data_IF_417044096833
#
_entry.id   IF_417044096833
#
_cell.length_a   1.000
_cell.length_b   1.000
_cell.length_c   1.000
_cell.angle_alpha   90.00
_cell.angle_beta   90.00
_cell.angle_gamma   90.00
#
_symmetry.space_group_name_H-M   'P 1'
#
loop_
_entity.id
_entity.type
_entity.pdbx_description
1 polymer ?
#
# COMPACT_ATOMS: atom_id res chain seq x y z
N UNK A 1 -3.15 -59.81 -3.85
CA UNK A 1 -3.95 -58.54 -3.91
C UNK A 1 -4.16 -57.74 -2.97
N UNK A 2 -3.54 -57.19 -2.07
CA UNK A 2 -3.84 -56.42 -0.98
C UNK A 2 -3.08 -55.65 -0.18
N UNK A 3 -1.87 -54.88 -0.84
CA UNK A 3 -0.97 -54.39 -0.46
C UNK A 3 -0.50 -53.03 -1.09
N UNK A 4 -1.09 -52.39 -1.58
CA UNK A 4 -0.92 -51.01 -2.64
C UNK A 4 -1.64 -50.06 -2.50
N UNK A 5 -2.65 -50.17 -1.40
CA UNK A 5 -3.67 -48.91 -1.40
C UNK A 5 -3.67 -48.68 0.03
N UNK A 6 -2.79 -48.16 0.83
CA UNK A 6 -2.80 -47.33 2.09
C UNK A 6 -1.86 -46.05 2.36
N UNK A 7 -1.34 -45.19 1.20
CA UNK A 7 -0.21 -44.68 0.60
C UNK A 7 -0.77 -43.12 0.02
N UNK A 8 -2.45 -43.12 0.04
CA UNK A 8 -2.50 -41.48 -0.32
C UNK A 8 -3.60 -41.04 0.91
N UNK A 9 -3.83 -39.52 0.98
CA UNK A 9 -4.40 -38.84 1.85
C UNK A 9 -4.46 -39.23 3.53
N UNK A 10 -3.24 -38.18 3.45
CA UNK A 10 -2.45 -37.26 4.38
C UNK A 10 -2.96 -35.95 4.00
N UNK A 11 -4.50 -36.03 4.39
CA UNK A 11 -5.44 -34.64 4.60
C UNK A 11 -4.45 -34.12 6.16
N UNK A 12 -3.77 -33.27 6.18
CA UNK A 12 -3.60 -32.34 7.16
C UNK A 12 -5.09 -31.60 7.72
N UNK A 13 -5.50 -32.05 9.07
CA UNK A 13 -6.41 -31.01 9.71
C UNK A 13 -6.33 -29.90 9.76
N UNK A 14 -6.95 -29.16 9.23
CA UNK A 14 -7.63 -27.46 9.87
C UNK A 14 -7.35 -27.07 11.07
N UNK A 15 -6.39 -26.44 11.29
CA UNK A 15 -6.18 -25.67 12.79
C UNK A 15 -6.92 -25.23 12.99
N UNK A 16 -7.59 -25.38 14.17
CA UNK A 16 -8.69 -24.24 14.67
C UNK A 16 -8.55 -23.01 15.00
N UNK A 17 -8.45 -22.26 14.36
CA UNK A 17 -7.87 -20.59 15.05
C UNK A 17 -9.35 -19.57 15.15
N UNK A 18 -9.49 -19.17 15.92
CA UNK A 18 -10.58 -18.10 15.79
C UNK A 18 -11.26 -17.41 14.68
N UNK A 19 -12.14 -17.98 14.15
CA UNK A 19 -12.73 -17.40 13.01
C UNK A 19 -13.29 -15.63 12.68
N UNK A 20 -13.00 -14.84 11.83
CA UNK A 20 -13.16 -13.37 11.73
C UNK A 20 -14.28 -13.19 12.22
N UNK A 21 -15.30 -14.40 11.76
CA UNK A 21 -16.74 -14.18 12.46
C UNK A 21 -17.28 -13.89 13.60
N UNK A 22 -16.53 -15.06 14.37
CA UNK A 22 -15.78 -15.25 16.04
C UNK A 22 -15.60 -14.48 16.56
N UNK A 23 -14.74 -14.00 15.95
CA UNK A 23 -14.08 -12.40 16.56
C UNK A 23 -15.36 -10.68 16.53
N UNK A 24 -15.78 -10.91 15.17
CA UNK A 24 -16.87 -9.32 15.48
C UNK A 24 -18.24 -9.45 16.25
N UNK A 25 -18.09 -11.29 16.37
CA UNK A 25 -19.29 -11.48 17.34
C UNK A 25 -19.17 -11.39 19.16
N UNK A 26 -17.67 -11.13 19.27
CA UNK A 26 -16.96 -11.47 20.42
C UNK A 26 -16.81 -9.94 20.67
N UNK A 27 -16.34 -9.08 20.07
CA UNK A 27 -16.26 -7.33 20.05
C UNK A 27 -17.61 -6.55 20.32
N UNK A 28 -18.52 -6.98 19.85
CA UNK A 28 -19.93 -6.28 19.73
C UNK A 28 -21.19 -6.31 20.60
N UNK A 29 -20.60 -6.87 21.92
CA UNK A 29 -21.66 -7.07 22.73
C UNK A 29 -21.03 -6.96 24.56
N UNK A 30 -20.79 -5.52 25.06
CA UNK A 30 -20.22 -5.39 26.68
C UNK A 30 -21.03 -3.44 26.56
N UNK A 31 -22.03 -3.29 27.87
CA UNK A 31 -22.25 -2.48 28.42
C UNK A 31 -22.76 -3.54 29.92
N UNK A 32 -21.57 -2.78 30.94
CA UNK A 32 -21.79 -1.60 31.71
C UNK A 32 -20.28 -1.88 32.90
N UNK A 33 -18.96 -1.54 33.16
CA UNK A 33 -18.34 -0.84 33.74
C UNK A 33 -17.78 0.16 33.99
N UNK A 34 -18.63 0.85 35.35
CA UNK A 34 -18.12 2.55 35.80
C UNK A 34 -16.29 2.42 36.10
N UNK A 35 -16.13 3.57 36.01
CA UNK A 35 -15.19 4.36 36.65
C UNK A 35 -13.76 3.55 36.71
N UNK A 36 -12.82 3.87 35.69
CA UNK A 36 -11.37 4.52 36.24
C UNK A 36 -10.79 5.26 34.64
N UNK A 37 -10.70 6.40 35.97
CA UNK A 37 -9.94 7.41 34.70
C UNK A 37 -8.25 6.92 34.80
N UNK A 38 -7.59 6.95 33.30
CA UNK A 38 -6.72 7.34 33.10
C UNK A 38 -6.85 7.63 32.02
N UNK A 39 -6.78 9.10 31.69
CA UNK A 39 -6.72 9.77 30.72
C UNK A 39 -4.61 9.00 30.25
N UNK A 40 -4.85 8.56 29.56
CA UNK A 40 -3.00 8.51 29.71
C UNK A 40 -2.71 7.88 28.25
N UNK A 41 -2.18 9.06 27.35
CA UNK A 41 -1.59 9.14 26.24
C UNK A 41 -2.14 9.04 24.84
N UNK A 42 -3.45 10.04 24.48
CA UNK A 42 -3.22 10.52 23.03
C UNK A 42 -1.35 10.39 22.84
N UNK A 43 -0.65 9.24 22.26
CA UNK A 43 0.44 8.85 21.86
C UNK A 43 0.39 9.86 20.59
N UNK A 44 0.64 11.09 20.33
CA UNK A 44 1.27 11.61 18.69
C UNK A 44 2.79 10.75 18.62
N UNK A 45 2.38 10.01 18.06
CA UNK A 45 3.84 9.30 17.37
C UNK A 45 3.49 10.15 16.19
N UNK A 46 3.94 11.21 16.00
CA UNK A 46 4.96 11.58 15.04
C UNK A 46 6.15 10.74 14.87
N UNK A 47 5.89 9.63 14.24
CA UNK A 47 6.88 8.11 14.28
C UNK A 47 7.78 9.66 12.88
N UNK A 48 8.86 9.89 13.31
CA UNK A 48 10.20 10.36 12.68
C UNK A 48 10.39 9.43 11.94
N UNK A 49 9.95 9.58 10.54
CA UNK A 49 10.27 8.81 9.68
C UNK A 49 11.90 9.22 9.57
N UNK A 50 12.54 7.84 9.39
CA UNK A 50 14.05 7.81 10.14
C UNK A 50 14.49 8.98 8.65
N UNK A 51 15.27 9.41 8.79
CA UNK A 51 16.03 10.54 8.33
C UNK A 51 16.82 9.83 6.90
N UNK A 52 15.81 10.07 5.93
CA UNK A 52 16.18 9.24 4.71
C UNK A 52 16.97 10.13 3.66
N UNK A 53 18.16 8.92 3.73
CA UNK A 53 19.52 9.11 3.23
C UNK A 53 18.63 9.16 1.42
N UNK A 54 19.46 10.02 0.97
CA UNK A 54 18.68 10.46 -0.63
C UNK A 54 18.75 11.70 -0.75
N UNK A 55 18.99 12.03 -2.16
CA UNK A 55 19.16 13.73 -2.58
C UNK A 55 17.75 13.96 -1.97
N UNK A 56 17.88 15.62 -2.34
CA UNK A 56 16.86 16.68 -1.52
C UNK A 56 16.11 16.46 -3.23
N UNK A 57 14.61 16.81 -2.75
CA UNK A 57 13.94 16.93 -3.53
C UNK A 57 14.01 18.46 -4.91
N UNK A 58 13.77 18.54 -5.59
CA UNK A 58 13.76 19.25 -6.96
C UNK A 58 12.84 20.05 -7.25
N UNK A 59 12.63 21.28 -8.00
CA UNK A 59 11.59 21.78 -8.75
C UNK A 59 12.09 21.88 -9.98
N UNK A 60 11.11 21.23 -11.03
CA UNK A 60 11.02 21.21 -12.05
C UNK A 60 10.14 21.71 -12.78
N UNK A 61 10.50 22.18 -14.41
CA UNK A 61 9.64 23.00 -14.92
C UNK A 61 8.99 22.04 -16.30
N UNK A 62 8.16 21.23 -16.07
CA UNK A 62 7.54 20.53 -17.41
C UNK A 62 6.42 21.59 -17.78
N UNK A 63 6.01 21.32 -19.42
CA UNK A 63 4.89 21.36 -20.13
C UNK A 63 4.15 20.45 -20.89
N UNK A 64 3.13 20.12 -20.04
CA UNK A 64 2.67 18.83 -20.66
C UNK A 64 1.27 19.59 -20.69
N UNK A 65 0.69 18.82 -22.29
CA UNK A 65 -0.74 19.20 -22.92
C UNK A 65 -0.74 20.73 -23.36
N UNK A 66 0.39 21.52 -23.08
CA UNK A 66 0.43 23.44 -23.21
C UNK A 66 0.22 24.04 -22.55
N UNK A 67 0.25 22.79 -20.78
CA UNK A 67 0.16 23.88 -19.67
C UNK A 67 1.36 23.78 -18.79
N UNK A 68 1.80 24.96 -18.61
CA UNK A 68 2.98 24.65 -17.46
C UNK A 68 2.93 24.35 -16.41
N UNK A 69 3.84 23.62 -15.55
CA UNK A 69 3.76 22.83 -14.12
C UNK A 69 5.57 22.94 -13.44
N UNK A 70 5.05 23.32 -12.34
CA UNK A 70 6.55 22.97 -11.86
C UNK A 70 6.53 22.15 -10.08
N UNK A 71 6.35 21.20 -10.39
CA UNK A 71 5.84 19.98 -9.44
C UNK A 71 7.21 20.06 -8.83
N UNK A 72 7.48 19.83 -7.41
CA UNK A 72 8.70 19.42 -6.28
C UNK A 72 8.65 18.15 -6.28
N UNK A 73 9.79 17.35 -6.90
CA UNK A 73 9.78 15.88 -7.41
C UNK A 73 11.16 15.37 -6.34
N UNK A 74 11.12 14.00 -6.08
CA UNK A 74 12.06 13.00 -5.49
C UNK A 74 12.96 13.18 -7.31
N UNK A 75 14.33 12.94 -7.03
CA UNK A 75 15.07 12.78 -8.35
C UNK A 75 14.71 11.11 -8.59
N UNK A 76 14.39 10.23 -7.86
CA UNK A 76 14.36 9.07 -7.97
C UNK A 76 12.97 8.66 -8.55
N UNK A 77 11.93 10.06 -8.72
CA UNK A 77 10.31 9.18 -8.96
C UNK A 77 10.26 9.29 -10.64
N UNK A 78 9.43 8.28 -10.76
CA UNK A 78 9.15 8.15 -12.61
C UNK A 78 8.36 9.50 -12.80
N UNK A 79 8.43 9.82 -14.60
CA UNK A 79 7.60 10.64 -14.88
C UNK A 79 6.46 10.50 -15.58
N UNK A 80 5.90 9.24 -15.07
CA UNK A 80 4.88 8.02 -15.24
C UNK A 80 4.19 8.32 -13.63
N UNK A 81 4.34 8.64 -12.39
CA UNK A 81 4.42 9.07 -11.08
C UNK A 81 4.10 10.69 -10.81
N UNK A 82 4.77 11.16 -11.31
CA UNK A 82 4.97 12.82 -11.43
C UNK A 82 3.43 13.28 -11.96
N UNK A 83 3.27 12.33 -13.27
CA UNK A 83 2.27 13.03 -14.19
C UNK A 83 0.80 12.58 -13.14
N UNK A 84 0.69 11.32 -12.74
CA UNK A 84 0.15 10.62 -12.13
C UNK A 84 -0.73 11.40 -10.83
N UNK A 85 0.60 10.60 -10.20
CA UNK A 85 -0.07 11.26 -8.42
C UNK A 85 0.21 12.83 -8.41
N UNK A 86 0.86 13.47 -9.16
CA UNK A 86 1.49 15.13 -8.91
C UNK A 86 0.05 15.92 -9.32
N UNK A 87 0.46 15.31 -10.70
CA UNK A 87 -0.63 16.66 -11.87
C UNK A 87 -1.88 15.84 -11.64
N UNK A 88 -1.94 14.85 -11.36
CA UNK A 88 -3.31 14.20 -11.65
C UNK A 88 -3.93 13.58 -12.88
N UNK A 89 -2.70 13.52 -13.59
CA UNK A 89 -3.02 13.64 -15.07
C UNK A 89 -2.86 11.32 -15.40
N UNK A 90 -4.06 10.94 -15.24
CA UNK A 90 -4.42 9.28 -15.36
C UNK A 90 -4.23 9.20 -16.79
N UNK A 91 -3.63 9.41 -17.67
CA UNK A 91 -4.38 9.20 -18.94
C UNK A 91 -3.14 7.35 -18.97
N UNK A 92 -1.95 7.86 -19.06
CA UNK A 92 -0.43 7.24 -19.28
C UNK A 92 -0.52 6.19 -17.41
N UNK A 93 -0.43 4.92 -17.95
CA UNK A 93 -0.73 3.39 -17.22
C UNK A 93 0.49 3.04 -16.39
N UNK A 94 0.29 2.83 -15.08
CA UNK A 94 0.95 1.89 -14.23
C UNK A 94 1.25 0.32 -14.51
N UNK A 95 1.66 -0.31 -15.34
CA UNK A 95 1.26 -1.76 -15.68
C UNK A 95 2.25 -2.57 -15.00
N UNK A 96 3.16 -2.44 -16.02
CA UNK A 96 4.50 -3.68 -16.00
C UNK A 96 5.71 -2.97 -14.57
N UNK A 97 5.39 -1.48 -14.73
CA UNK A 97 6.70 -0.55 -14.40
C UNK A 97 8.09 -1.03 -14.39
N UNK A 98 8.09 -1.55 -15.59
CA UNK A 98 9.19 -1.84 -15.92
C UNK A 98 9.98 -2.22 -17.22
N UNK A 99 9.13 -1.52 -18.07
CA UNK A 99 9.12 -1.03 -19.57
C UNK A 99 8.34 -2.47 -20.43
N UNK A 100 8.42 -3.18 -20.19
CA UNK A 100 7.73 -4.30 -21.06
C UNK A 100 6.00 -4.23 -22.00
N UNK A 101 5.34 -3.45 -21.27
CA UNK A 101 3.94 -3.64 -21.82
C UNK A 101 3.42 -2.35 -22.40
N UNK A 102 4.30 -1.08 -22.41
CA UNK A 102 4.39 0.18 -23.11
C UNK A 102 2.91 1.26 -22.56
N UNK A 103 2.23 0.40 -21.85
CA UNK A 103 0.93 1.16 -20.99
C UNK A 103 1.16 2.57 -20.55
N UNK A 104 2.59 3.04 -20.73
CA UNK A 104 2.97 4.23 -19.61
C UNK A 104 3.50 5.11 -20.64
N UNK A 105 3.53 4.51 -21.94
CA UNK A 105 4.53 5.81 -23.22
C UNK A 105 3.44 7.29 -22.86
N UNK A 106 4.49 7.58 -23.10
CA UNK A 106 4.38 9.45 -23.48
C UNK A 106 5.24 10.14 -24.43
N UNK A 107 4.82 11.11 -24.90
CA UNK A 107 5.72 11.34 -26.05
C UNK A 107 6.53 12.64 -25.41
N UNK A 108 7.51 13.27 -25.39
CA UNK A 108 8.53 14.00 -25.04
C UNK A 108 9.26 14.82 -26.14
N UNK A 109 9.97 16.29 -26.18
CA UNK A 109 10.02 16.79 -26.64
C UNK A 109 11.19 17.53 -26.04
#
# INVERSE_FOLDING_TARGET
MSSILENFMSHKKPQQGLSRRGFIKGVGGSIVGAAAISTGAAGNSAEKYGEVMGPDRITITLTVNGRTYSPDVDPRQTLLDTLRDYLSLTGAKRVCNKGQCGACTVILN
#
